data_IF_168035489731
#
_entry.id   IF_168035489731
#
_cell.length_a   1.000
_cell.length_b   1.000
_cell.length_c   1.000
_cell.angle_alpha   90.00
_cell.angle_beta   90.00
_cell.angle_gamma   90.00
#
_symmetry.space_group_name_H-M   'P 1'
#
loop_
_entity.id
_entity.type
_entity.pdbx_description
1 polymer ?
#
# COMPACT_ATOMS: atom_id res chain seq x y z
N UNK A 1 24.94 30.69 11.38
CA UNK A 1 25.08 29.63 11.16
C UNK A 1 23.92 28.63 11.03
N UNK A 2 23.04 28.57 9.94
CA UNK A 2 21.70 27.78 9.67
C UNK A 2 22.10 26.54 10.41
N UNK A 3 21.24 26.10 11.49
CA UNK A 3 21.90 24.52 11.68
C UNK A 3 20.68 23.79 10.87
N UNK A 4 20.69 22.82 9.81
CA UNK A 4 20.34 21.85 8.82
C UNK A 4 20.18 20.85 10.34
N UNK A 5 19.25 20.39 10.56
CA UNK A 5 18.60 18.91 10.89
C UNK A 5 19.12 17.87 10.27
N UNK A 6 19.92 16.83 10.94
CA UNK A 6 20.08 15.69 10.61
C UNK A 6 19.40 14.97 9.68
N UNK A 7 19.99 14.34 8.27
CA UNK A 7 19.58 13.69 7.47
C UNK A 7 18.55 12.50 8.23
N UNK A 8 17.49 11.61 7.73
CA UNK A 8 16.92 10.62 8.13
C UNK A 8 18.05 9.59 8.21
N UNK A 9 17.35 8.98 8.89
CA UNK A 9 17.93 7.28 8.91
C UNK A 9 17.39 6.52 8.01
N UNK A 10 18.22 5.07 7.56
CA UNK A 10 17.44 4.08 6.78
C UNK A 10 15.91 4.01 6.89
N UNK A 11 15.73 3.53 7.91
CA UNK A 11 14.24 3.11 8.54
C UNK A 11 13.28 4.40 8.62
N UNK A 12 13.89 5.45 8.55
CA UNK A 12 12.82 7.04 8.80
C UNK A 12 12.32 6.89 6.99
N UNK A 13 13.50 6.89 6.42
CA UNK A 13 13.12 6.67 5.24
C UNK A 13 12.29 5.94 4.48
N UNK A 14 12.29 4.63 4.77
CA UNK A 14 11.57 3.55 4.16
C UNK A 14 10.18 3.99 4.80
N UNK A 15 9.62 4.40 5.89
CA UNK A 15 8.59 4.53 6.73
C UNK A 15 8.00 5.68 5.83
N UNK A 16 8.54 6.32 4.71
CA UNK A 16 8.05 7.47 4.03
C UNK A 16 7.23 7.44 2.90
N UNK A 17 7.97 5.89 2.16
CA UNK A 17 7.61 5.31 0.66
C UNK A 17 6.31 5.24 0.72
N UNK A 18 5.87 4.77 -0.53
CA UNK A 18 4.71 4.05 -0.95
C UNK A 18 4.94 2.63 -1.65
N UNK A 19 3.64 1.63 -0.80
CA UNK A 19 4.36 0.67 -1.30
C UNK A 19 3.36 0.35 -1.82
N UNK A 20 2.84 -1.12 -2.71
CA UNK A 20 1.53 -1.60 -3.61
C UNK A 20 1.77 -3.33 -2.86
N UNK A 21 0.73 -3.87 -3.18
CA UNK A 21 0.10 -5.23 -2.69
C UNK A 21 0.39 -6.37 -4.11
N UNK A 22 1.18 -5.62 -5.01
CA UNK A 22 1.44 -6.80 -6.47
C UNK A 22 1.75 -8.48 -5.56
N UNK A 23 2.28 -9.14 -6.15
CA UNK A 23 2.07 -10.64 -5.76
C UNK A 23 1.40 -11.61 -4.32
N UNK A 24 2.06 -12.26 -3.75
CA UNK A 24 1.22 -12.64 -2.23
C UNK A 24 1.18 -11.95 -1.49
N UNK A 25 0.77 -10.69 -1.10
CA UNK A 25 0.86 -9.82 -0.43
C UNK A 25 0.20 -9.91 1.03
N UNK A 26 -0.78 -10.79 0.50
CA UNK A 26 -1.97 -11.07 2.04
C UNK A 26 -1.73 -12.59 2.09
N UNK A 27 -2.00 -13.01 3.81
CA UNK A 27 -2.32 -12.56 4.55
C UNK A 27 -1.06 -12.07 5.55
N UNK A 28 0.12 -12.34 5.14
CA UNK A 28 1.28 -11.85 5.79
C UNK A 28 2.35 -10.98 5.86
N UNK A 29 2.57 -10.25 4.15
CA UNK A 29 3.26 -9.07 3.90
C UNK A 29 3.14 -8.04 4.73
N UNK A 30 1.69 -7.92 4.00
CA UNK A 30 1.34 -6.19 4.42
C UNK A 30 0.97 -6.28 5.60
N UNK A 31 0.11 -7.02 6.31
CA UNK A 31 0.17 -6.83 8.05
C UNK A 31 1.35 -6.90 8.71
N UNK A 32 2.55 -7.53 7.92
CA UNK A 32 3.88 -7.14 8.47
C UNK A 32 4.85 -5.68 8.01
N UNK A 33 4.03 -5.33 6.92
CA UNK A 33 4.62 -4.22 6.48
C UNK A 33 3.73 -2.87 7.71
N UNK A 34 2.45 -2.93 7.87
CA UNK A 34 2.27 -2.34 8.78
C UNK A 34 2.85 -1.71 10.27
N UNK A 35 3.70 -2.74 10.99
CA UNK A 35 4.64 -2.09 11.77
C UNK A 35 5.66 -1.68 11.50
N UNK A 36 5.84 -0.83 9.90
CA UNK A 36 7.10 -0.15 9.49
C UNK A 36 6.19 1.05 8.81
N UNK A 37 5.40 1.17 8.53
CA UNK A 37 4.59 2.35 7.30
C UNK A 37 3.19 2.24 7.60
N UNK A 38 2.76 3.11 7.55
CA UNK A 38 1.11 4.28 7.52
C UNK A 38 0.22 2.96 6.69
N UNK A 39 -1.01 3.02 7.10
CA UNK A 39 -2.00 2.67 6.77
C UNK A 39 -2.43 3.40 4.73
N UNK A 40 -2.03 4.76 5.21
CA UNK A 40 -2.28 5.56 3.53
C UNK A 40 -0.83 5.48 2.49
N UNK A 41 -0.34 4.90 3.22
CA UNK A 41 1.54 4.29 2.45
C UNK A 41 1.06 3.23 1.40
N UNK A 42 0.04 2.71 1.47
CA UNK A 42 0.00 0.82 1.29
C UNK A 42 -1.28 1.61 -0.10
N UNK A 43 -0.83 0.91 -1.64
CA UNK A 43 -1.32 0.94 -2.73
C UNK A 43 -1.90 -0.05 -3.29
N UNK A 44 -2.99 -0.58 -3.62
CA UNK A 44 -3.22 -1.82 -4.56
C UNK A 44 -2.21 -1.99 -5.68
N UNK A 45 -1.88 -2.79 -6.08
CA UNK A 45 -1.43 -3.11 -7.51
C UNK A 45 -1.85 -4.50 -7.66
N UNK A 46 -1.68 -5.21 -9.01
CA UNK A 46 -2.18 -6.52 -9.45
C UNK A 46 -0.49 -7.16 -9.75
N UNK A 47 0.09 -6.41 -10.65
CA UNK A 47 1.31 -6.65 -11.46
C UNK A 47 0.41 -7.43 -12.58
N UNK A 48 -0.45 -7.26 -12.95
CA UNK A 48 -1.23 -7.74 -14.60
C UNK A 48 -0.41 -6.76 -15.51
N UNK A 49 -0.07 -7.55 -16.47
CA UNK A 49 -0.51 -9.09 -17.07
C UNK A 49 1.09 -9.92 -16.76
N UNK A 50 2.08 -9.93 -16.03
CA UNK A 50 3.28 -10.75 -15.55
C UNK A 50 2.38 -11.46 -14.22
N UNK A 51 1.50 -11.10 -13.59
CA UNK A 51 0.44 -12.15 -13.08
C UNK A 51 -0.71 -12.73 -13.36
N UNK A 52 -0.21 -13.96 -13.93
CA UNK A 52 -1.29 -14.62 -14.68
C UNK A 52 -2.70 -14.13 -14.27
N UNK A 53 -3.46 -14.30 -15.09
CA UNK A 53 -5.11 -13.51 -14.67
C UNK A 53 -5.52 -14.25 -13.63
N UNK A 54 -5.55 -15.61 -13.35
CA UNK A 54 -6.65 -16.28 -12.60
C UNK A 54 -6.05 -16.06 -10.89
N UNK A 55 -4.85 -15.94 -11.30
CA UNK A 55 -3.46 -15.71 -9.95
C UNK A 55 -4.00 -14.05 -9.29
N UNK A 56 -3.93 -13.51 -10.28
CA UNK A 56 -4.90 -11.88 -9.99
C UNK A 56 -6.14 -12.00 -9.56
N UNK A 57 -6.79 -13.13 -9.75
CA UNK A 57 -7.87 -12.71 -9.55
C UNK A 57 -7.57 -13.44 -7.97
N UNK A 58 -7.45 -14.48 -7.84
CA UNK A 58 -6.95 -15.00 -6.83
C UNK A 58 -6.24 -13.72 -5.41
N UNK A 59 -5.52 -13.00 -5.94
CA UNK A 59 -4.65 -12.30 -5.67
C UNK A 59 -5.64 -10.99 -4.71
N UNK A 60 -6.16 -10.78 -5.30
CA UNK A 60 -7.58 -9.91 -5.33
C UNK A 60 -8.65 -9.99 -4.07
N UNK A 61 -9.25 -11.37 -4.55
CA UNK A 61 -9.94 -12.15 -3.83
C UNK A 61 -9.35 -12.47 -2.31
N UNK A 62 -7.91 -12.59 -2.04
CA UNK A 62 -7.11 -12.17 -0.67
C UNK A 62 -7.12 -10.84 -0.12
N UNK A 63 -7.03 -9.79 -0.74
CA UNK A 63 -7.04 -8.49 -0.45
C UNK A 63 -8.42 -8.17 0.39
N UNK A 64 -9.77 -8.35 -0.62
CA UNK A 64 -11.22 -8.53 -0.23
C UNK A 64 -11.37 -9.29 0.55
N UNK A 65 -11.09 -10.91 1.12
CA UNK A 65 -11.29 -11.39 3.07
C UNK A 65 -10.26 -10.90 3.78
N UNK A 66 -9.32 -9.54 3.50
CA UNK A 66 -8.45 -9.04 4.82
C UNK A 66 -9.46 -8.33 5.33
N UNK A 67 -9.35 -8.38 7.00
CA UNK A 67 -9.01 -7.05 7.75
C UNK A 67 -8.75 -6.14 7.22
N UNK A 68 -9.52 -4.61 7.21
CA UNK A 68 -8.90 -3.38 7.24
C UNK A 68 -8.72 -2.77 7.73
N UNK A 69 -7.66 -1.97 8.02
CA UNK A 69 -7.23 -0.80 9.26
C UNK A 69 -8.08 0.09 9.37
N UNK A 70 -8.98 0.46 7.96
CA UNK A 70 -9.98 1.83 7.90
C UNK A 70 -10.91 1.19 8.54
N UNK A 71 -11.05 2.16 9.63
CA UNK A 71 -12.60 2.59 10.67
C UNK A 71 -13.49 1.90 9.54
N UNK A 72 -14.52 0.86 9.67
CA UNK A 72 -16.09 0.93 8.75
C UNK A 72 -15.69 0.37 7.29
N UNK A 73 -14.51 0.77 6.68
CA UNK A 73 -13.78 0.41 5.47
C UNK A 73 -13.24 -1.00 5.17
N UNK A 74 -12.98 -1.04 3.24
CA UNK A 74 -12.15 -2.18 3.20
C UNK A 74 -11.11 -1.94 2.70
N UNK A 75 -9.93 -2.85 2.52
CA UNK A 75 -8.65 -2.52 1.70
C UNK A 75 -9.09 -2.18 0.24
N UNK A 76 -10.32 -2.15 -0.60
CA UNK A 76 -10.69 -1.28 -1.57
C UNK A 76 -10.66 0.01 -1.27
N UNK A 77 -11.06 0.75 -0.63
CA UNK A 77 -11.46 1.73 -0.09
C UNK A 77 -10.47 2.67 0.40
N UNK A 78 -9.36 1.82 0.90
CA UNK A 78 -8.59 2.31 1.24
C UNK A 78 -6.95 2.89 0.71
N UNK A 79 -6.97 1.80 -0.29
CA UNK A 79 -6.01 1.76 -1.18
C UNK A 79 -6.47 2.76 -2.21
N UNK A 80 -7.60 2.95 -2.63
CA UNK A 80 -8.31 3.77 -3.46
C UNK A 80 -8.04 5.09 -3.28
N UNK A 81 -8.41 5.40 -1.92
CA UNK A 81 -8.53 6.64 -1.37
C UNK A 81 -6.52 7.09 -1.20
N UNK A 82 -5.82 6.30 -0.99
CA UNK A 82 -4.30 6.41 -1.27
C UNK A 82 -4.23 6.81 -2.16
N UNK A 83 -4.36 6.56 -3.16
CA UNK A 83 -3.86 6.85 -4.82
C UNK A 83 -4.85 7.73 -5.47
N UNK A 84 -5.75 8.44 -4.93
CA UNK A 84 -6.56 9.19 -5.26
C UNK A 84 -5.58 10.39 -4.85
N UNK A 85 -5.24 10.33 -3.30
CA UNK A 85 -4.35 11.34 -2.70
C UNK A 85 -2.85 11.43 -3.34
N UNK A 86 -2.73 10.21 -3.42
CA UNK A 86 -1.16 10.35 -4.48
C UNK A 86 -0.84 11.07 -6.12
N UNK A 87 -2.44 10.64 -6.35
CA UNK A 87 -2.02 10.99 -8.28
C UNK A 87 -3.77 11.92 -8.47
N UNK A 88 -3.64 13.02 -7.45
CA UNK A 88 -4.57 14.38 -7.58
C UNK A 88 -5.38 14.41 -9.37
N UNK A 89 -4.35 14.19 -10.06
CA UNK A 89 -4.86 14.75 -11.45
C UNK A 89 -5.73 13.29 -12.19
N UNK A 90 -6.15 12.28 -11.15
CA UNK A 90 -6.78 11.43 -11.91
C UNK A 90 -8.31 11.43 -12.65
N UNK A 91 -8.72 12.51 -12.46
CA UNK A 91 -10.57 12.68 -12.53
C UNK A 91 -10.28 13.57 -13.84
N UNK A 92 -10.19 12.99 -15.32
CA UNK A 92 -9.86 13.39 -16.30
C UNK A 92 -10.66 12.84 -16.89
#
# INVERSE_FOLDING_TARGET
MSHRPPAPDGVQQLRGLYYDTAGTAFPRQVPALLNLAEPERVLFGSDYCWTPPALADAHIAAVDAAESPAEGGTWRSLTTANAKRLFPGGSR
#
